data_IF_081032933167
#
_entry.id   IF_081032933167
#
_cell.length_a   1.000
_cell.length_b   1.000
_cell.length_c   1.000
_cell.angle_alpha   90.00
_cell.angle_beta   90.00
_cell.angle_gamma   90.00
#
_symmetry.space_group_name_H-M   'P 1'
#
loop_
_entity.id
_entity.type
_entity.pdbx_description
1 polymer ?
#
# COMPACT_ATOMS: atom_id res chain seq x y z
N UNK A 1 23.20 -38.79 -35.51
CA UNK A 1 23.71 -37.71 -34.24
C UNK A 1 23.89 -36.22 -34.29
N UNK A 2 23.06 -35.45 -34.18
CA UNK A 2 22.37 -34.12 -34.42
C UNK A 2 22.61 -33.64 -33.43
N UNK A 3 23.55 -32.63 -33.28
CA UNK A 3 23.96 -32.07 -31.71
C UNK A 3 22.84 -31.47 -31.59
N UNK A 4 21.86 -31.31 -30.53
CA UNK A 4 20.81 -30.59 -30.39
C UNK A 4 21.40 -29.31 -29.80
N UNK A 5 21.15 -27.96 -31.11
CA UNK A 5 21.61 -26.52 -31.01
C UNK A 5 20.80 -26.34 -29.22
N UNK A 6 21.82 -25.63 -28.15
CA UNK A 6 21.67 -25.28 -27.04
C UNK A 6 20.88 -24.41 -27.23
N UNK A 7 19.43 -24.55 -26.58
CA UNK A 7 18.30 -23.86 -26.41
C UNK A 7 18.40 -22.87 -25.57
N UNK A 8 19.31 -21.35 -25.85
CA UNK A 8 19.59 -20.35 -24.86
C UNK A 8 18.06 -19.80 -24.15
N UNK A 9 18.48 -20.09 -22.93
CA UNK A 9 17.07 -19.85 -22.27
C UNK A 9 16.33 -18.97 -22.91
N UNK A 10 15.73 -18.44 -23.48
CA UNK A 10 14.90 -17.63 -23.91
C UNK A 10 14.87 -16.31 -22.50
N UNK A 11 15.39 -15.26 -23.04
CA UNK A 11 15.69 -14.20 -22.04
C UNK A 11 14.38 -13.24 -22.26
N UNK A 12 13.13 -13.81 -21.95
CA UNK A 12 12.09 -13.49 -21.23
C UNK A 12 11.61 -13.32 -19.93
N UNK A 13 12.61 -12.72 -19.10
CA UNK A 13 12.74 -12.69 -17.79
C UNK A 13 12.58 -11.03 -18.15
N UNK A 14 11.29 -10.33 -17.61
CA UNK A 14 11.74 -9.16 -17.37
C UNK A 14 12.46 -8.11 -16.45
N UNK A 15 13.21 -7.10 -16.75
CA UNK A 15 13.84 -6.73 -16.10
C UNK A 15 13.90 -6.24 -14.69
N UNK A 16 14.86 -7.04 -13.89
CA UNK A 16 14.79 -7.31 -12.52
C UNK A 16 13.95 -5.77 -11.41
N UNK A 17 14.17 -4.98 -12.61
CA UNK A 17 13.74 -3.52 -12.16
C UNK A 17 12.33 -3.61 -11.94
N UNK A 18 11.57 -3.69 -13.24
CA UNK A 18 10.01 -4.19 -13.14
C UNK A 18 9.88 -4.90 -12.10
N UNK A 19 10.12 -6.03 -11.73
CA UNK A 19 9.89 -7.04 -10.60
C UNK A 19 9.53 -6.23 -9.45
N UNK A 20 11.14 -5.48 -9.31
CA UNK A 20 10.84 -5.01 -7.83
C UNK A 20 10.21 -3.94 -7.34
N UNK A 21 10.20 -3.14 -8.83
CA UNK A 21 8.53 -1.84 -8.76
C UNK A 21 6.91 -2.42 -8.46
N UNK A 22 6.97 -4.18 -9.01
CA UNK A 22 5.45 -4.85 -8.97
C UNK A 22 5.68 -5.24 -7.13
N UNK A 23 6.99 -6.01 -7.02
CA UNK A 23 6.59 -6.34 -5.31
C UNK A 23 6.70 -4.98 -4.65
N UNK A 24 7.20 -4.17 -5.22
CA UNK A 24 7.39 -2.88 -4.02
C UNK A 24 5.62 -2.57 -4.38
N UNK A 25 4.78 -2.28 -5.31
CA UNK A 25 3.41 -1.64 -5.44
C UNK A 25 2.59 -2.84 -4.39
N UNK A 26 2.75 -3.97 -4.56
CA UNK A 26 1.96 -5.13 -4.08
C UNK A 26 2.21 -4.56 -2.49
N UNK A 27 3.35 -4.35 -1.86
CA UNK A 27 3.68 -3.77 -0.86
C UNK A 27 3.02 -2.93 0.10
N UNK A 28 3.26 -1.50 -0.79
CA UNK A 28 2.37 -0.77 -0.79
C UNK A 28 0.60 -1.17 -0.40
N UNK A 29 -0.20 -1.62 -1.27
CA UNK A 29 -1.69 -1.72 -1.62
C UNK A 29 -1.58 -3.02 -0.49
N UNK A 30 -1.37 -3.80 -0.22
CA UNK A 30 -1.02 -4.42 0.97
C UNK A 30 -1.16 -3.51 2.60
N UNK A 31 -0.37 -2.81 2.66
CA UNK A 31 -0.27 -2.35 3.68
C UNK A 31 -1.33 -1.05 3.70
N UNK A 32 -1.70 -0.41 2.78
CA UNK A 32 -2.57 0.59 2.65
C UNK A 32 -4.03 0.09 2.68
N UNK A 33 -4.21 -1.17 2.37
CA UNK A 33 -5.48 -1.87 2.75
C UNK A 33 -5.62 -2.37 3.88
N UNK A 34 -4.39 -2.53 5.31
CA UNK A 34 -4.40 -3.00 6.27
C UNK A 34 -4.46 -1.58 7.36
N UNK A 35 -4.36 -0.57 6.61
CA UNK A 35 -4.68 0.35 7.03
C UNK A 35 -5.98 1.29 7.16
N UNK A 36 -6.54 0.89 5.78
CA UNK A 36 -7.63 1.76 5.17
C UNK A 36 -9.06 0.65 5.57
N UNK A 37 -8.91 -0.84 6.03
CA UNK A 37 -9.55 -1.98 5.67
C UNK A 37 -10.79 -1.49 4.18
N UNK A 38 -10.16 -1.29 3.11
CA UNK A 38 -10.69 -0.79 2.01
C UNK A 38 -9.83 -1.07 0.45
N UNK A 39 -10.13 -1.47 -0.20
CA UNK A 39 -9.64 -2.15 -1.49
C UNK A 39 -9.54 -0.88 -2.46
N UNK A 40 -10.80 0.16 -2.49
CA UNK A 40 -10.84 1.37 -3.39
C UNK A 40 -9.86 2.23 -2.61
N UNK A 41 -9.95 2.56 -1.21
CA UNK A 41 -9.53 3.56 -0.60
C UNK A 41 -8.20 3.26 -1.03
N UNK A 42 -7.91 1.94 -0.60
CA UNK A 42 -5.98 1.66 -0.83
C UNK A 42 -5.57 1.73 -1.94
N UNK A 43 -5.82 1.39 -3.22
CA UNK A 43 -6.00 1.14 -4.51
C UNK A 43 -5.39 3.02 -4.84
N UNK A 44 -6.42 4.10 -4.08
CA UNK A 44 -6.05 5.35 -4.65
C UNK A 44 -4.67 6.10 -3.74
N UNK A 45 -5.19 5.50 -2.51
CA UNK A 45 -3.65 5.68 -1.48
C UNK A 45 -2.57 5.38 -2.31
N UNK A 46 -2.13 4.66 -2.88
CA UNK A 46 -1.26 3.65 -3.35
C UNK A 46 -0.83 4.70 -5.02
N UNK A 47 -1.83 4.99 -5.86
CA UNK A 47 -2.00 5.87 -6.94
C UNK A 47 -1.28 7.14 -6.61
N UNK A 48 -2.17 7.85 -5.12
CA UNK A 48 -1.90 9.23 -5.13
C UNK A 48 0.19 9.18 -4.21
N UNK A 49 0.19 8.22 -3.75
CA UNK A 49 1.82 8.02 -3.47
C UNK A 49 2.96 8.14 -4.77
N UNK A 50 2.51 7.12 -5.93
CA UNK A 50 3.15 7.48 -7.14
C UNK A 50 2.97 8.44 -7.93
N UNK A 51 1.92 9.17 -7.82
CA UNK A 51 1.91 10.93 -8.26
C UNK A 51 2.94 11.23 -7.27
N UNK A 52 2.74 11.83 -6.39
CA UNK A 52 3.75 12.31 -5.48
C UNK A 52 4.97 12.08 -5.67
N UNK A 53 5.60 11.01 -6.06
CA UNK A 53 6.78 10.28 -6.24
C UNK A 53 7.47 11.37 -7.63
N UNK A 54 6.26 10.98 -8.87
CA UNK A 54 6.98 11.46 -10.40
C UNK A 54 6.70 12.65 -10.71
N UNK A 55 5.60 13.56 -9.62
CA UNK A 55 5.54 15.17 -10.03
C UNK A 55 6.37 15.76 -9.03
N UNK A 56 7.29 15.00 -8.22
CA UNK A 56 8.62 15.13 -7.62
C UNK A 56 9.46 16.24 -8.33
N UNK A 57 9.84 17.04 -8.15
CA UNK A 57 11.51 17.59 -8.81
C UNK A 57 12.47 16.67 -8.91
N UNK A 58 13.01 16.23 -9.73
CA UNK A 58 14.44 15.51 -9.82
C UNK A 58 15.65 15.78 -8.95
N UNK A 59 15.90 17.38 -8.85
CA UNK A 59 16.50 17.34 -7.62
C UNK A 59 16.33 17.22 -6.28
N UNK A 60 14.83 17.16 -6.08
CA UNK A 60 14.67 16.66 -4.70
C UNK A 60 13.84 14.82 -4.47
N UNK A 61 14.26 14.61 -5.92
CA UNK A 61 14.06 12.67 -5.85
C UNK A 61 15.26 12.30 -5.46
N UNK A 62 16.93 13.31 -6.48
CA UNK A 62 17.86 12.51 -5.64
C UNK A 62 18.33 12.88 -4.57
N UNK A 63 17.90 13.27 -3.50
CA UNK A 63 18.03 13.62 -2.50
C UNK A 63 17.89 12.76 -1.34
N UNK A 64 16.52 11.95 -1.71
CA UNK A 64 16.02 10.50 -1.22
C UNK A 64 17.03 9.52 -1.42
N UNK A 65 17.75 9.37 -0.51
CA UNK A 65 18.69 7.50 -0.56
C UNK A 65 17.84 6.56 -0.70
N UNK A 66 16.67 5.98 -0.22
CA UNK A 66 15.70 5.34 -0.27
C UNK A 66 14.09 5.53 -0.53
N UNK A 67 14.33 5.43 -1.82
CA UNK A 67 12.68 5.34 -2.81
C UNK A 67 11.62 4.71 -1.56
N UNK A 68 12.16 3.59 -1.66
CA UNK A 68 10.58 2.97 -0.61
C UNK A 68 10.81 3.43 0.54
N UNK A 69 11.57 3.85 1.30
CA UNK A 69 11.39 4.59 2.99
C UNK A 69 10.30 5.79 2.83
N UNK A 70 11.12 6.40 1.39
CA UNK A 70 9.66 7.76 1.35
C UNK A 70 8.44 7.39 1.19
N UNK A 71 8.13 6.47 0.03
CA UNK A 71 7.63 5.57 -0.50
C UNK A 71 6.18 4.96 0.91
N UNK A 72 6.43 4.15 1.55
CA UNK A 72 5.75 3.97 2.90
C UNK A 72 5.43 4.83 3.44
N UNK A 73 6.77 5.93 4.11
CA UNK A 73 6.12 7.37 4.75
C UNK A 73 5.17 8.06 4.07
N UNK A 74 4.72 8.09 2.78
CA UNK A 74 4.16 8.83 2.03
C UNK A 74 2.85 8.06 2.28
N UNK A 75 2.80 7.15 2.05
CA UNK A 75 1.54 6.42 1.84
C UNK A 75 0.75 6.39 2.87
N UNK A 76 1.55 6.25 4.26
CA UNK A 76 0.78 6.03 5.56
C UNK A 76 0.48 7.42 6.57
N UNK A 77 1.25 8.35 5.82
CA UNK A 77 0.34 9.54 6.10
C UNK A 77 -0.64 9.67 5.52
N UNK A 78 -0.84 9.74 3.73
CA UNK A 78 -1.84 9.76 3.44
C UNK A 78 -3.12 8.91 4.14
N UNK A 79 -3.09 7.79 4.52
CA UNK A 79 -3.90 6.59 4.90
C UNK A 79 -4.14 7.31 6.46
N UNK A 80 -3.46 7.82 6.92
CA UNK A 80 -3.89 8.52 8.48
C UNK A 80 -4.59 10.21 7.89
N UNK A 81 -4.76 10.70 6.79
CA UNK A 81 -5.36 11.76 6.57
C UNK A 81 -6.69 11.46 6.50
N UNK A 82 -6.86 10.15 5.97
CA UNK A 82 -8.33 9.92 5.35
C UNK A 82 -8.78 9.35 6.34
N UNK A 83 -8.52 8.47 6.82
CA UNK A 83 -9.21 8.13 8.05
C UNK A 83 -9.89 9.47 9.19
N UNK A 84 -8.70 10.29 9.56
CA UNK A 84 -9.66 11.86 9.90
C UNK A 84 -10.23 12.45 9.21
N UNK A 85 -10.55 12.22 8.01
CA UNK A 85 -11.08 13.32 7.43
C UNK A 85 -12.72 12.67 7.25
N UNK A 86 -12.85 11.31 7.09
CA UNK A 86 -13.84 10.00 7.19
C UNK A 86 -14.38 10.86 9.05
N UNK A 87 -13.66 10.67 9.89
CA UNK A 87 -14.08 11.19 11.11
C UNK A 87 -14.68 12.78 11.28
N UNK A 88 -14.00 13.47 10.49
CA UNK A 88 -14.85 15.01 10.87
C UNK A 88 -15.88 15.00 9.95
N UNK A 89 -16.16 14.23 8.22
CA UNK A 89 -17.63 14.31 8.06
C UNK A 89 -18.44 13.23 9.02
N UNK A 90 -18.15 12.65 9.45
CA UNK A 90 -19.20 11.79 10.61
C UNK A 90 -19.75 12.71 11.50
N UNK A 91 -19.03 13.97 11.84
CA UNK A 91 -18.80 14.57 13.28
C UNK A 91 -20.05 15.51 12.65
N UNK A 92 -20.91 15.64 12.21
CA UNK A 92 -21.90 16.37 11.82
C UNK A 92 -23.23 15.67 12.59
N UNK A 93 -23.52 14.98 12.62
CA UNK A 93 -24.69 13.90 13.38
C UNK A 93 -24.16 14.14 14.66
N UNK A 94 -25.34 15.11 15.41
CA UNK A 94 -25.37 14.54 16.74
C UNK A 94 -25.18 13.55 17.49
N UNK A 95 -24.20 13.26 17.97
CA UNK A 95 -24.20 11.92 18.95
C UNK A 95 -25.11 12.35 19.92
N UNK A 96 -25.96 11.55 20.24
CA UNK A 96 -26.70 11.26 21.26
C UNK A 96 -26.18 10.74 22.72
N UNK A 97 -26.37 11.53 23.78
CA UNK A 97 -25.29 10.94 24.97
C UNK A 97 -25.74 9.80 25.51
N UNK A 98 -26.68 9.06 25.74
CA UNK A 98 -27.26 7.95 25.99
C UNK A 98 -26.38 6.57 25.18
N UNK A 99 -25.83 6.94 24.15
CA UNK A 99 -25.63 5.97 23.89
C UNK A 99 -24.35 5.23 24.43
N UNK A 100 -24.72 4.01 25.56
CA UNK A 100 -23.21 3.09 26.00
C UNK A 100 -22.41 2.53 25.31
N UNK A 101 -21.42 2.19 24.83
CA UNK A 101 -21.00 1.45 23.93
C UNK A 101 -20.76 0.22 25.07
N UNK A 102 -21.49 -0.91 24.28
CA UNK A 102 -20.93 -2.11 25.20
C UNK A 102 -19.36 -2.64 25.13
N UNK A 103 -18.93 -2.90 26.74
CA UNK A 103 -17.52 -3.49 26.47
C UNK A 103 -17.09 -4.56 25.97
N UNK A 104 -17.92 -5.72 25.40
CA UNK A 104 -17.32 -7.07 24.75
C UNK A 104 -17.29 -7.14 23.41
N UNK A 105 -16.74 -6.20 22.71
CA UNK A 105 -16.71 -6.63 21.22
C UNK A 105 -15.15 -7.26 21.09
N UNK A 106 -15.13 -8.29 19.83
CA UNK A 106 -13.74 -9.31 19.69
C UNK A 106 -12.68 -8.24 19.48
N UNK A 107 -11.65 -8.45 20.74
CA UNK A 107 -10.44 -7.90 20.02
C UNK A 107 -10.02 -7.90 18.45
N UNK A 108 -9.72 -6.66 18.09
CA UNK A 108 -9.36 -6.20 16.42
C UNK A 108 -8.13 -8.12 16.12
N UNK A 109 -8.64 -8.98 15.42
CA UNK A 109 -7.80 -9.92 14.91
C UNK A 109 -6.44 -9.26 14.01
N UNK A 110 -6.01 -8.13 13.68
CA UNK A 110 -5.74 -7.35 12.85
C UNK A 110 -4.23 -7.53 12.30
N UNK A 111 -3.25 -8.22 13.61
CA UNK A 111 -2.30 -8.46 13.62
C UNK A 111 -2.02 -10.15 13.13
N UNK A 112 -2.89 -11.08 12.88
CA UNK A 112 -2.74 -12.41 12.74
C UNK A 112 -2.55 -12.31 10.71
N UNK A 113 -4.18 -11.62 10.55
CA UNK A 113 -3.95 -11.21 8.98
C UNK A 113 -3.11 -11.21 7.62
N UNK A 114 -1.86 -10.62 8.13
CA UNK A 114 -0.77 -10.47 7.44
C UNK A 114 0.32 -11.98 7.16
N UNK A 115 0.15 -12.74 8.49
CA UNK A 115 0.92 -13.95 7.96
C UNK A 115 0.25 -14.93 6.83
N UNK A 116 -1.37 -14.64 6.45
CA UNK A 116 -2.23 -15.09 6.08
C UNK A 116 -2.83 -15.14 4.51
N UNK A 117 -2.10 -13.96 3.93
CA UNK A 117 -2.37 -13.35 2.71
C UNK A 117 -1.40 -13.77 1.89
N UNK A 118 -2.40 -14.14 1.10
CA UNK A 118 -1.87 -15.53 -0.32
C UNK A 118 -0.93 -14.31 -0.82
N UNK A 119 -0.21 -15.09 -1.49
CA UNK A 119 0.44 -14.32 -2.51
C UNK A 119 0.13 -14.55 -4.11
N UNK A 120 -0.55 -13.54 -4.48
CA UNK A 120 -1.14 -13.42 -5.41
C UNK A 120 -0.07 -13.01 -6.67
#
# INVERSE_FOLDING_TARGET
>A
MVPESRRSPRSSALPSTFCAVVAERRLLSNLAYCLLDSVDAAEVAVQETYTRWYTMPDDEQERIDRPLTWLVGTLVRICVDRRESSSRQAGGRAVDPAAHPDPAGPAPRRFRAWREVPKL
#
